data_IF_499918618140
#
_entry.id   IF_499918618140
#
_cell.length_a   1.000
_cell.length_b   1.000
_cell.length_c   1.000
_cell.angle_alpha   90.00
_cell.angle_beta   90.00
_cell.angle_gamma   90.00
#
_symmetry.space_group_name_H-M   'P 1'
#
loop_
_entity.id
_entity.type
_entity.pdbx_description
1 polymer ?
#
# COMPACT_ATOMS: atom_id res chain seq x y z
N UNK A 1 -1.42 -38.42 -18.48
CA UNK A 1 -0.79 -37.31 -18.80
C UNK A 1 -1.54 -36.15 -18.18
N UNK A 2 -1.11 -35.28 -17.02
CA UNK A 2 -2.35 -34.27 -16.75
C UNK A 2 -1.73 -33.15 -17.21
N UNK A 3 -2.34 -32.16 -18.13
CA UNK A 3 -1.58 -31.02 -18.53
C UNK A 3 -2.34 -29.40 -17.56
N UNK A 4 -1.78 -28.88 -17.03
CA UNK A 4 -1.78 -27.68 -16.40
C UNK A 4 -2.13 -26.65 -17.30
N UNK A 5 -3.52 -26.00 -16.68
CA UNK A 5 -4.05 -24.61 -17.11
C UNK A 5 -4.10 -23.64 -16.62
N UNK A 6 -2.57 -22.51 -16.60
CA UNK A 6 -2.27 -21.37 -16.55
C UNK A 6 -3.62 -20.51 -15.78
N UNK A 7 -2.40 -19.62 -15.29
CA UNK A 7 -2.88 -18.63 -14.10
C UNK A 7 -3.65 -17.38 -15.22
N UNK A 8 -4.45 -16.81 -14.34
CA UNK A 8 -4.82 -15.44 -14.98
C UNK A 8 -4.91 -14.65 -13.44
N UNK A 9 -4.10 -13.27 -14.34
CA UNK A 9 -4.60 -12.26 -13.99
C UNK A 9 -3.38 -11.49 -13.62
N UNK A 10 -2.83 -10.91 -15.34
CA UNK A 10 -1.21 -10.55 -15.08
C UNK A 10 -2.73 -9.63 -16.10
N UNK A 11 -2.19 -7.97 -15.60
CA UNK A 11 -2.56 -6.60 -16.34
C UNK A 11 -3.25 -5.96 -15.29
N UNK A 12 -1.78 -5.13 -14.60
CA UNK A 12 -2.46 -3.72 -14.51
C UNK A 12 -0.99 -2.35 -14.35
N UNK A 13 -1.28 -1.69 -15.19
CA UNK A 13 0.27 -0.78 -15.74
C UNK A 13 1.79 -1.20 -15.65
N UNK A 14 1.61 -1.71 -17.29
CA UNK A 14 3.33 -1.00 -18.00
C UNK A 14 3.17 0.28 -18.43
N UNK A 15 3.50 1.09 -17.90
CA UNK A 15 3.76 2.90 -18.04
C UNK A 15 4.42 3.52 -17.42
N UNK A 16 5.87 3.71 -17.97
CA UNK A 16 7.22 3.92 -17.23
C UNK A 16 7.15 5.16 -16.76
N UNK A 17 7.43 4.92 -15.35
CA UNK A 17 7.98 6.16 -14.60
C UNK A 17 9.49 5.77 -14.47
N UNK A 18 10.42 6.84 -15.58
CA UNK A 18 11.43 7.68 -14.83
C UNK A 18 10.61 8.67 -14.42
N UNK A 19 11.42 8.57 -12.99
CA UNK A 19 10.99 10.33 -12.00
C UNK A 19 11.66 10.97 -13.14
N UNK A 20 10.78 12.02 -13.87
CA UNK A 20 11.24 12.92 -14.43
C UNK A 20 11.02 14.38 -13.64
N UNK A 21 11.84 15.32 -13.53
CA UNK A 21 11.61 16.76 -12.58
C UNK A 21 10.45 17.34 -13.41
N UNK A 22 9.83 17.94 -11.91
CA UNK A 22 8.47 18.75 -12.32
C UNK A 22 9.24 20.04 -12.52
N UNK A 23 8.67 20.81 -13.83
CA UNK A 23 9.03 22.65 -14.13
C UNK A 23 8.59 22.96 -13.42
N UNK A 24 8.76 24.07 -12.90
CA UNK A 24 7.84 25.20 -12.54
C UNK A 24 7.77 26.50 -13.70
N UNK A 25 6.51 26.76 -14.26
CA UNK A 25 6.26 27.55 -14.59
C UNK A 25 4.56 27.95 -15.08
N UNK A 26 3.96 29.24 -14.20
CA UNK A 26 2.91 29.75 -14.80
C UNK A 26 1.42 29.55 -15.12
N UNK A 27 0.66 30.56 -14.35
CA UNK A 27 -0.94 30.46 -14.54
C UNK A 27 -1.20 31.06 -16.11
N UNK A 28 -2.49 30.42 -16.17
CA UNK A 28 -3.92 31.38 -17.16
C UNK A 28 -4.87 30.30 -16.68
N UNK A 29 -6.33 31.16 -16.66
CA UNK A 29 -7.69 30.40 -16.13
C UNK A 29 -8.65 29.74 -17.66
N UNK A 30 -9.00 28.77 -17.36
CA UNK A 30 -10.52 28.53 -18.25
C UNK A 30 -11.39 27.86 -17.33
N UNK A 31 -12.41 28.41 -17.98
CA UNK A 31 -13.87 28.09 -16.70
C UNK A 31 -14.55 26.41 -17.04
N UNK A 32 -15.22 26.51 -16.12
CA UNK A 32 -16.61 26.11 -16.62
C UNK A 32 -16.81 24.36 -16.57
N UNK A 33 -17.04 23.95 -15.40
CA UNK A 33 -17.66 22.46 -15.11
C UNK A 33 -17.62 22.54 -13.32
N UNK A 34 -18.66 21.86 -12.24
CA UNK A 34 -18.77 21.83 -11.24
C UNK A 34 -18.06 20.22 -11.01
N UNK A 35 -16.84 20.44 -10.66
CA UNK A 35 -16.72 19.19 -10.00
C UNK A 35 -17.50 19.03 -8.36
N UNK A 36 -17.77 17.71 -8.78
CA UNK A 36 -19.04 17.50 -7.25
C UNK A 36 -17.29 17.75 -6.12
N UNK A 37 -17.51 18.85 -4.98
CA UNK A 37 -16.97 19.86 -3.79
C UNK A 37 -16.54 18.21 -3.49
N UNK A 38 -14.59 17.95 -3.10
CA UNK A 38 -14.76 17.03 -1.95
C UNK A 38 -14.81 17.72 -0.78
N UNK A 39 -15.63 17.25 -0.21
CA UNK A 39 -16.26 17.32 1.39
C UNK A 39 -14.77 17.13 2.00
N UNK A 40 -14.97 17.96 3.06
CA UNK A 40 -13.75 18.02 4.29
C UNK A 40 -13.43 16.73 4.38
N UNK A 41 -11.96 16.81 4.03
CA UNK A 41 -11.07 15.11 4.81
C UNK A 41 -11.64 15.48 5.84
N UNK A 42 -12.63 14.60 6.65
CA UNK A 42 -12.86 14.91 7.78
C UNK A 42 -11.36 14.03 8.68
N UNK A 43 -11.27 15.30 9.88
CA UNK A 43 -9.62 14.94 10.45
C UNK A 43 -9.94 13.30 11.08
N UNK A 44 -9.29 12.32 10.85
CA UNK A 44 -9.65 11.08 11.72
C UNK A 44 -10.15 11.45 13.43
N UNK A 45 -10.78 10.89 13.59
CA UNK A 45 -11.13 11.33 15.20
C UNK A 45 -9.85 10.94 15.94
N UNK A 46 -9.58 11.93 16.81
CA UNK A 46 -8.45 11.14 17.63
C UNK A 46 -9.02 10.36 18.78
N UNK A 47 -7.38 9.28 18.44
CA UNK A 47 -8.09 7.43 19.05
C UNK A 47 -8.16 6.96 17.71
N UNK A 48 -8.60 7.11 16.65
CA UNK A 48 -8.94 6.18 15.82
C UNK A 48 -7.31 4.75 15.63
N UNK A 49 -7.66 3.96 15.34
CA UNK A 49 -6.98 2.75 15.29
C UNK A 49 -6.66 2.60 13.85
N UNK A 50 -5.10 2.06 13.11
CA UNK A 50 -4.82 2.16 12.19
C UNK A 50 -5.65 0.96 11.46
N UNK A 51 -5.95 0.18 12.10
CA UNK A 51 -7.00 -1.08 11.48
C UNK A 51 -8.43 -0.08 10.73
N UNK A 52 -9.19 0.30 11.91
CA UNK A 52 -9.96 1.09 11.78
C UNK A 52 -9.93 2.23 10.90
N UNK A 53 -9.10 2.66 10.49
CA UNK A 53 -8.84 3.89 9.07
C UNK A 53 -8.49 3.12 8.22
N UNK A 54 -8.09 2.12 7.81
CA UNK A 54 -8.03 0.80 6.77
C UNK A 54 -9.36 0.54 6.38
N UNK A 55 -9.90 0.24 7.22
CA UNK A 55 -11.62 -0.64 6.98
C UNK A 55 -12.37 0.31 6.71
N UNK A 56 -12.39 2.05 7.60
CA UNK A 56 -12.92 2.83 6.65
C UNK A 56 -12.26 3.09 5.78
N UNK A 57 -11.23 3.28 5.31
CA UNK A 57 -10.61 3.53 4.10
C UNK A 57 -11.26 2.79 2.70
N UNK A 58 -11.42 1.43 3.26
CA UNK A 58 -12.14 0.11 1.90
C UNK A 58 -13.45 0.69 2.06
N UNK A 59 -14.10 0.42 3.18
CA UNK A 59 -15.94 0.99 2.43
C UNK A 59 -16.33 2.16 1.80
N UNK A 60 -15.26 3.43 2.03
CA UNK A 60 -15.48 4.60 1.89
C UNK A 60 -14.28 4.83 0.35
N UNK A 61 -14.05 3.78 -0.13
CA UNK A 61 -12.95 3.62 -1.36
C UNK A 61 -11.87 4.91 -1.24
N UNK A 62 -11.48 5.32 -0.24
CA UNK A 62 -10.26 6.61 -0.08
C UNK A 62 -9.10 5.42 -0.46
N UNK A 63 -8.43 6.71 -1.04
CA UNK A 63 -6.85 6.24 -1.77
C UNK A 63 -5.94 7.49 -0.39
N UNK A 64 -4.38 7.15 -0.68
CA UNK A 64 -3.56 7.78 -0.33
C UNK A 64 -3.87 7.97 1.23
N UNK A 65 -3.98 6.85 2.33
CA UNK A 65 -4.03 6.98 3.40
C UNK A 65 -3.00 6.20 4.39
N UNK A 66 -2.43 7.60 5.29
CA UNK A 66 -1.34 6.70 5.47
C UNK A 66 -1.67 6.13 7.26
N UNK A 67 -1.20 4.85 7.33
CA UNK A 67 -1.98 4.10 8.67
C UNK A 67 -0.98 3.38 8.73
N UNK A 68 -0.88 3.35 10.40
CA UNK A 68 0.27 2.65 11.13
C UNK A 68 -1.28 1.39 11.72
N UNK A 69 -0.27 -0.37 11.35
CA UNK A 69 -1.58 -0.63 12.02
C UNK A 69 -0.17 -2.42 11.96
N UNK A 70 -1.46 -2.98 12.55
CA UNK A 70 -0.88 -4.44 12.49
C UNK A 70 -1.49 -5.25 12.02
N UNK A 71 -1.27 -6.62 11.72
CA UNK A 71 -1.73 -7.51 10.86
C UNK A 71 -1.20 -8.83 10.81
N UNK A 72 -1.84 -9.95 10.80
CA UNK A 72 -1.30 -11.18 10.32
C UNK A 72 -1.22 -11.99 9.00
N UNK A 73 0.08 -12.62 9.02
CA UNK A 73 0.57 -13.03 7.17
C UNK A 73 -0.57 -14.15 6.98
N UNK A 74 -1.39 -14.13 6.53
CA UNK A 74 -2.10 -14.89 5.67
C UNK A 74 -1.80 -15.37 4.91
N UNK A 75 -0.70 -14.61 3.80
CA UNK A 75 -0.48 -15.58 2.63
C UNK A 75 0.75 -14.89 2.33
N UNK A 76 1.38 -15.71 1.59
CA UNK A 76 2.91 -15.06 1.08
C UNK A 76 2.83 -15.58 -0.40
N UNK A 77 3.03 -14.38 -1.09
CA UNK A 77 3.06 -14.52 -2.77
C UNK A 77 4.43 -14.42 -3.02
N UNK A 78 4.30 -14.80 -4.62
CA UNK A 78 5.21 -15.09 -5.00
C UNK A 78 6.05 -13.25 -5.25
N UNK A 79 7.35 -13.09 -5.22
CA UNK A 79 8.13 -11.55 -5.61
C UNK A 79 7.28 -11.03 -6.89
N UNK A 80 7.34 -9.91 -6.76
CA UNK A 80 6.90 -8.96 -8.01
C UNK A 80 8.06 -8.66 -8.50
N UNK A 81 8.56 -8.74 -9.84
CA UNK A 81 10.09 -8.81 -10.33
C UNK A 81 9.65 -7.62 -11.42
N UNK A 82 8.80 -6.94 -11.50
CA UNK A 82 8.72 -6.46 -12.96
C UNK A 82 8.73 -4.44 -12.82
N UNK A 83 9.57 -4.32 -12.97
CA UNK A 83 9.95 -2.29 -12.55
C UNK A 83 10.93 -3.02 -11.17
N UNK A 84 10.61 -1.70 -10.32
CA UNK A 84 10.99 -2.06 -9.31
C UNK A 84 10.58 -3.45 -8.33
N UNK A 85 11.20 -4.32 -7.48
CA UNK A 85 10.94 -5.63 -6.79
C UNK A 85 10.29 -5.47 -5.62
N UNK A 86 9.22 -6.34 -5.50
CA UNK A 86 8.30 -6.05 -4.26
C UNK A 86 8.11 -7.17 -3.91
N UNK A 87 8.50 -7.52 -2.33
CA UNK A 87 8.00 -8.89 -1.55
C UNK A 87 6.50 -8.21 -1.39
N UNK A 88 5.57 -9.49 -1.53
CA UNK A 88 4.19 -9.34 -1.88
C UNK A 88 3.36 -10.06 -0.75
N UNK A 89 2.97 -10.19 0.15
CA UNK A 89 2.26 -10.73 0.91
C UNK A 89 1.05 -10.31 1.51
N UNK A 90 -0.29 -11.02 2.07
CA UNK A 90 -1.44 -10.66 1.96
C UNK A 90 -1.41 -10.32 4.16
N UNK A 91 -2.14 -9.75 4.16
CA UNK A 91 -2.24 -9.31 6.03
C UNK A 91 -3.94 -9.26 6.64
N UNK A 92 -4.33 -10.34 6.94
CA UNK A 92 -5.54 -10.67 7.68
C UNK A 92 -5.35 -9.23 8.92
N UNK A 93 -6.10 -8.18 8.99
CA UNK A 93 -6.18 -7.36 10.28
C UNK A 93 -7.05 -7.97 11.20
N UNK A 94 -6.32 -8.01 12.88
CA UNK A 94 -6.86 -9.21 13.83
C UNK A 94 -8.75 -8.71 13.97
N UNK A 95 -8.76 -7.47 14.24
CA UNK A 95 -10.29 -7.02 14.51
C UNK A 95 -11.59 -7.45 13.65
N UNK A 96 -11.17 -6.89 12.48
CA UNK A 96 -12.09 -6.99 11.45
C UNK A 96 -12.29 -8.20 10.49
N UNK A 97 -10.99 -8.95 10.48
CA UNK A 97 -10.70 -9.82 9.73
C UNK A 97 -10.06 -9.74 8.03
N UNK A 98 -10.49 -8.08 7.94
CA UNK A 98 -10.21 -7.23 6.36
C UNK A 98 -9.00 -7.89 5.73
N UNK A 99 -9.09 -8.22 5.07
CA UNK A 99 -7.02 -8.42 4.37
C UNK A 99 -6.77 -7.54 3.62
N UNK A 100 -5.85 -7.10 3.04
CA UNK A 100 -4.96 -6.00 2.99
C UNK A 100 -3.59 -7.03 1.78
N UNK A 101 -3.29 -6.56 1.04
CA UNK A 101 -2.10 -6.82 0.00
C UNK A 101 -0.83 -6.31 0.79
N UNK A 102 0.17 -6.39 0.84
CA UNK A 102 1.41 -5.56 1.28
C UNK A 102 2.28 -5.75 0.31
N UNK A 103 2.48 -4.42 -0.61
CA UNK A 103 3.46 -4.35 -1.40
C UNK A 103 4.89 -3.28 -1.11
N UNK A 104 6.18 -4.12 -0.46
CA UNK A 104 6.80 -3.54 -0.11
C UNK A 104 8.37 -4.00 -0.80
N UNK A 105 8.51 -2.58 -1.29
CA UNK A 105 9.83 -2.37 -2.58
C UNK A 105 10.94 -2.85 -1.55
N UNK A 106 11.50 -4.03 -2.35
CA UNK A 106 12.87 -4.63 -1.65
C UNK A 106 13.98 -4.16 -2.33
N UNK A 107 13.96 -3.11 -3.36
CA UNK A 107 15.11 -2.46 -4.02
C UNK A 107 15.17 -1.05 -2.73
N UNK A 108 14.30 -0.66 -1.89
CA UNK A 108 14.75 0.33 -1.30
C UNK A 108 14.54 0.33 0.19
N UNK A 109 14.19 -1.36 0.22
CA UNK A 109 14.35 -1.70 1.75
C UNK A 109 14.69 -2.87 1.93
N UNK A 110 15.13 -3.51 2.85
CA UNK A 110 15.63 -5.02 2.69
C UNK A 110 14.46 -5.81 2.87
N UNK A 111 14.25 -7.00 1.91
CA UNK A 111 13.35 -7.83 2.07
C UNK A 111 12.86 -8.50 3.79
N UNK A 112 11.80 -8.39 3.69
CA UNK A 112 11.61 -9.13 5.37
C UNK A 112 11.57 -10.65 5.15
N UNK A 113 12.87 -10.72 6.09
CA UNK A 113 13.44 -12.17 5.70
C UNK A 113 12.55 -13.26 6.62
N UNK A 114 12.29 -14.62 6.45
CA UNK A 114 11.95 -15.43 7.72
C UNK A 114 10.70 -15.23 8.00
N UNK A 115 10.13 -14.19 6.93
CA UNK A 115 8.39 -14.33 7.53
C UNK A 115 7.34 -15.47 6.85
N UNK A 116 6.51 -16.11 7.44
CA UNK A 116 6.28 -17.12 7.56
C UNK A 116 4.45 -16.67 7.30
N UNK A 117 3.62 -17.74 7.34
CA UNK A 117 2.38 -17.66 7.12
C UNK A 117 1.84 -17.50 8.98
N UNK A 118 1.20 -17.06 9.45
CA UNK A 118 0.67 -16.71 10.91
C UNK A 118 1.47 -15.71 11.48
N UNK A 119 2.36 -15.47 11.37
CA UNK A 119 3.47 -14.33 11.53
C UNK A 119 2.80 -12.84 11.73
N UNK A 120 3.19 -12.44 13.09
CA UNK A 120 2.56 -11.12 13.03
C UNK A 120 3.19 -9.84 12.67
N UNK A 121 2.84 -8.90 12.21
CA UNK A 121 3.63 -7.50 11.54
C UNK A 121 3.24 -6.78 11.83
N UNK A 122 3.95 -5.40 12.62
CA UNK A 122 3.64 -4.12 12.54
C UNK A 122 3.77 -3.23 11.72
N UNK A 123 3.30 -2.42 11.26
CA UNK A 123 3.60 -1.63 9.99
C UNK A 123 3.31 -0.21 9.37
N UNK A 124 3.85 0.37 8.74
CA UNK A 124 3.52 1.70 8.86
C UNK A 124 3.91 2.16 6.84
N UNK A 125 2.69 2.42 6.32
CA UNK A 125 2.61 2.87 5.01
C UNK A 125 1.81 3.45 4.21
N UNK A 126 1.42 3.77 3.23
CA UNK A 126 -0.14 3.99 2.80
C UNK A 126 -0.32 3.07 1.92
N UNK A 127 -1.80 3.35 2.45
CA UNK A 127 -3.14 2.41 1.64
C UNK A 127 -3.65 2.69 0.73
N UNK A 128 -3.84 2.36 -0.25
CA UNK A 128 -4.63 2.74 -1.44
C UNK A 128 -5.39 1.64 -2.10
N UNK A 129 -7.13 2.24 -2.34
CA UNK A 129 -8.18 1.17 -2.83
C UNK A 129 -8.17 -0.03 -3.52
N UNK A 130 -8.84 -0.82 -3.78
CA UNK A 130 -9.19 -1.81 -4.70
C UNK A 130 -10.20 -2.38 -4.00
N UNK A 131 -11.03 -3.14 -5.34
CA UNK A 131 -11.70 -4.18 -5.14
C UNK A 131 -11.66 -5.76 -4.59
N UNK A 132 -10.29 -5.96 -3.68
CA UNK A 132 -9.50 -6.90 -2.86
C UNK A 132 -9.22 -6.76 -2.15
N UNK A 133 -10.06 -5.56 -1.67
CA UNK A 133 -9.35 -5.34 0.09
C UNK A 133 -8.51 -3.39 0.02
N UNK A 134 -7.59 -3.72 -1.10
CA UNK A 134 -6.77 -2.79 -0.99
C UNK A 134 -5.22 -3.44 -0.57
N UNK A 135 -4.68 -2.17 -1.13
CA UNK A 135 -2.77 -2.36 -0.70
C UNK A 135 -2.15 -1.67 0.04
N UNK A 136 -1.16 -1.95 0.81
CA UNK A 136 -0.24 -1.09 1.49
C UNK A 136 1.14 -0.99 0.60
N UNK A 137 1.22 0.10 0.31
CA UNK A 137 2.76 0.54 -0.37
C UNK A 137 3.34 1.60 0.55
N UNK A 138 4.40 2.38 0.21
CA UNK A 138 5.39 2.94 0.93
C UNK A 138 5.85 2.04 2.09
N UNK A 139 5.80 1.18 2.37
CA UNK A 139 6.67 0.29 3.69
C UNK A 139 8.09 0.63 3.84
N UNK A 140 8.70 1.44 3.46
CA UNK A 140 9.94 2.29 3.54
C UNK A 140 10.23 3.10 3.44
N UNK A 141 11.53 4.07 3.82
CA UNK A 141 11.38 5.31 4.15
C UNK A 141 11.79 5.97 2.92
N UNK A 142 11.14 7.33 2.64
CA UNK A 142 11.20 7.96 1.55
C UNK A 142 12.75 8.21 1.05
N UNK A 143 13.58 8.17 0.35
CA UNK A 143 14.69 8.62 -0.01
C UNK A 143 14.96 10.51 0.17
N UNK A 144 14.18 10.91 -0.54
CA UNK A 144 13.58 11.98 -0.79
C UNK A 144 13.48 12.81 0.39
N UNK A 145 13.16 12.23 1.46
CA UNK A 145 12.36 12.60 2.40
C UNK A 145 11.05 13.88 2.37
N UNK A 146 10.37 13.80 0.82
CA UNK A 146 9.16 14.34 0.42
C UNK A 146 7.58 13.79 1.79
N UNK A 147 7.75 12.57 1.29
CA UNK A 147 6.48 11.34 2.18
C UNK A 147 7.07 11.33 3.35
N UNK A 148 6.18 10.96 3.92
CA UNK A 148 6.02 10.34 5.69
C UNK A 148 6.48 9.12 5.98
N UNK A 149 6.67 8.83 4.88
CA UNK A 149 7.52 7.25 4.75
C UNK A 149 7.03 6.21 5.79
N UNK A 150 7.72 4.55 5.49
CA UNK A 150 6.81 3.41 6.14
C UNK A 150 7.80 2.78 6.44
N UNK A 151 7.38 1.53 7.10
CA UNK A 151 8.82 0.39 7.74
C UNK A 151 7.98 -0.28 7.93
N UNK A 152 8.10 -1.80 7.44
CA UNK A 152 7.55 -3.09 8.38
C UNK A 152 8.46 -3.71 9.70
N UNK A 153 7.91 -4.49 10.65
CA UNK A 153 8.47 -4.54 11.76
C UNK A 153 7.61 -6.07 12.17
N UNK A 154 9.11 -6.82 12.16
CA UNK A 154 8.80 -8.51 12.38
C UNK A 154 9.44 -8.97 13.42
N UNK A 155 9.47 -9.79 14.12
CA UNK A 155 10.00 -10.24 15.25
C UNK A 155 11.16 -9.34 15.86
N UNK A 156 10.37 -8.36 16.19
CA UNK A 156 11.52 -7.22 16.51
C UNK A 156 12.28 -6.38 15.73
N UNK A 157 12.30 -6.90 14.61
CA UNK A 157 13.18 -6.11 13.30
C UNK A 157 12.43 -5.25 12.53
N UNK A 158 13.21 -4.19 12.34
CA UNK A 158 12.28 -3.02 11.53
C UNK A 158 13.11 -3.28 10.30
N UNK A 159 12.61 -2.73 9.14
CA UNK A 159 12.84 -2.54 7.77
C UNK A 159 12.14 -1.69 7.24
N UNK A 160 13.00 -0.77 6.97
CA UNK A 160 12.60 0.53 6.18
C UNK A 160 13.47 0.85 4.89
#
# INVERSE_FOLDING_TARGET
MVLALVAAAGLYFAGRIREAPVPSAAVQPSAGAPRPSAGPARRPAAGESGEARIVRAFEQRLSNQWVEAEGVVERILPDDRQGSRHQRFLLRLPSSGHTVLVSHNIDLSPRVRGLQVGDRVVFRGEYEWNTRGGVIHWTHRDPAGKRPGGWIEHKGRRYS
#
